data_IF_592136061333
#
_entry.id   IF_592136061333
#
_cell.length_a   1.000
_cell.length_b   1.000
_cell.length_c   1.000
_cell.angle_alpha   90.00
_cell.angle_beta   90.00
_cell.angle_gamma   90.00
#
_symmetry.space_group_name_H-M   'P 1'
#
loop_
_entity.id
_entity.type
_entity.pdbx_description
1 polymer ?
#
# COMPACT_ATOMS: atom_id res chain seq x y z
N UNK A 1 -9.22 -12.06 6.99
CA UNK A 1 -7.61 -11.74 7.25
C UNK A 1 -7.00 -11.38 5.98
N UNK A 2 -6.57 -10.86 5.32
CA UNK A 2 -5.70 -11.18 4.29
C UNK A 2 -4.91 -12.15 4.27
N UNK A 3 -4.30 -13.20 3.23
CA UNK A 3 -3.58 -14.20 3.39
C UNK A 3 -1.68 -13.09 2.89
N UNK A 4 -1.56 -12.72 3.76
CA UNK A 4 -0.38 -11.63 4.10
C UNK A 4 0.94 -12.04 2.92
N UNK A 5 1.30 -13.64 3.08
CA UNK A 5 1.89 -14.26 2.16
C UNK A 5 1.49 -14.23 0.73
N UNK A 6 0.55 -13.57 0.20
CA UNK A 6 0.07 -13.58 -1.07
C UNK A 6 -0.16 -11.73 -1.66
N UNK A 7 0.62 -11.28 -0.97
CA UNK A 7 0.70 -9.83 -1.11
C UNK A 7 1.23 -9.51 -2.46
N UNK A 8 1.98 -9.96 -2.71
CA UNK A 8 3.15 -9.91 -4.39
C UNK A 8 4.05 -8.48 -3.93
N UNK A 9 4.05 -7.43 -4.36
CA UNK A 9 4.50 -6.02 -4.87
C UNK A 9 3.75 -5.16 -3.61
N UNK A 10 2.92 -5.48 -2.67
CA UNK A 10 2.06 -4.66 -1.75
C UNK A 10 3.12 -4.67 -0.56
N UNK A 11 3.05 -3.48 -0.41
CA UNK A 11 4.36 -3.50 1.00
C UNK A 11 3.77 -3.44 1.91
N UNK A 12 4.51 -3.99 2.68
CA UNK A 12 3.55 -4.63 4.76
C UNK A 12 4.92 -3.66 5.56
N UNK A 13 4.29 -3.81 6.40
CA UNK A 13 5.33 -3.57 8.24
C UNK A 13 5.28 -4.79 8.69
N UNK A 14 6.67 -4.84 9.15
CA UNK A 14 6.75 -5.98 10.71
C UNK A 14 6.94 -5.42 12.02
N UNK A 15 5.92 -5.15 12.40
CA UNK A 15 5.86 -4.15 14.06
C UNK A 15 5.64 -5.74 15.13
N UNK A 16 6.52 -5.17 16.49
CA UNK A 16 6.93 -5.53 17.52
C UNK A 16 5.41 -5.73 17.98
N UNK A 17 4.89 -6.62 18.69
CA UNK A 17 4.23 -6.99 19.69
C UNK A 17 4.30 -6.82 21.03
N UNK A 18 5.73 -6.77 21.46
CA UNK A 18 6.05 -6.68 22.71
C UNK A 18 6.59 -4.98 22.82
N UNK A 19 7.03 -4.41 21.80
CA UNK A 19 7.03 -2.74 21.36
C UNK A 19 6.10 -2.07 20.63
N UNK A 20 4.74 -1.68 20.93
CA UNK A 20 3.81 -0.97 20.54
C UNK A 20 4.63 -0.01 19.19
N UNK A 21 4.07 0.18 17.71
CA UNK A 21 4.55 1.00 17.17
C UNK A 21 5.80 1.05 16.69
N UNK A 22 6.80 -0.05 17.72
CA UNK A 22 8.34 -0.02 17.10
C UNK A 22 8.28 -1.15 15.80
N UNK A 23 8.68 -0.86 14.47
CA UNK A 23 8.52 -1.59 13.38
C UNK A 23 9.92 -2.18 12.88
N UNK A 24 10.57 -3.01 12.57
CA UNK A 24 11.88 -3.33 11.73
C UNK A 24 11.92 -2.44 10.89
N UNK A 25 13.07 -2.65 11.06
CA UNK A 25 14.09 -1.29 10.09
C UNK A 25 15.29 -1.81 9.03
N UNK A 26 15.36 -2.13 7.88
CA UNK A 26 16.54 -2.26 6.73
C UNK A 26 16.95 -1.03 6.07
N UNK A 27 18.31 -0.66 6.59
CA UNK A 27 18.78 0.45 6.17
C UNK A 27 19.85 -0.52 5.31
N UNK A 28 19.95 -0.30 3.93
CA UNK A 28 21.04 -0.95 2.63
C UNK A 28 21.96 -0.44 1.89
N UNK A 29 22.65 0.57 2.91
CA UNK A 29 23.73 1.75 3.20
C UNK A 29 25.20 1.25 2.97
N UNK A 30 25.85 0.73 1.99
CA UNK A 30 26.58 0.24 2.04
C UNK A 30 27.18 -1.60 1.89
N UNK A 31 25.60 -2.03 1.56
CA UNK A 31 25.67 -3.33 1.45
C UNK A 31 26.96 -4.06 0.22
N UNK A 32 27.37 -4.32 0.59
CA UNK A 32 28.69 -4.81 -0.71
C UNK A 32 27.81 -5.94 -1.64
N UNK A 33 28.34 -6.02 -3.04
CA UNK A 33 28.45 -6.47 -4.20
C UNK A 33 29.04 -7.74 -3.78
N UNK A 34 30.62 -8.51 -3.78
CA UNK A 34 30.72 -8.91 -3.81
C UNK A 34 31.45 -9.81 -2.71
N UNK A 35 31.06 -9.99 -1.57
CA UNK A 35 30.51 -10.31 0.01
C UNK A 35 29.35 -10.57 0.26
N UNK A 36 28.75 -11.40 1.63
CA UNK A 36 27.53 -11.73 1.87
C UNK A 36 27.44 -10.43 3.20
N UNK A 37 26.44 -10.05 3.32
CA UNK A 37 26.60 -9.49 4.95
C UNK A 37 26.73 -8.05 4.51
N UNK A 38 26.00 -7.10 4.65
CA UNK A 38 26.26 -5.31 5.27
C UNK A 38 24.97 -4.58 5.64
N UNK A 39 25.42 -3.74 5.53
CA UNK A 39 23.89 -2.66 5.85
C UNK A 39 23.78 -2.79 7.50
N UNK A 40 22.33 -1.92 7.94
CA UNK A 40 22.37 -2.25 9.11
C UNK A 40 20.29 -2.86 9.24
N UNK A 41 20.35 -3.53 10.37
CA UNK A 41 18.86 -4.22 10.53
C UNK A 41 18.87 -4.15 12.16
N UNK A 42 17.78 -3.26 12.26
CA UNK A 42 17.11 -2.57 13.83
C UNK A 42 15.94 -2.20 13.88
N UNK A 43 15.37 -1.60 14.50
CA UNK A 43 13.59 -1.09 14.86
C UNK A 43 13.81 0.86 14.61
N UNK A 44 12.65 1.17 14.35
CA UNK A 44 12.23 2.26 14.45
C UNK A 44 10.75 2.99 14.77
N UNK A 45 10.29 3.76 15.28
CA UNK A 45 9.58 4.37 15.77
C UNK A 45 8.61 4.74 14.34
N UNK A 46 7.53 3.97 14.51
CA UNK A 46 6.09 3.95 13.19
C UNK A 46 7.28 3.74 11.66
N UNK A 47 6.35 3.20 11.20
CA UNK A 47 6.58 2.86 9.56
C UNK A 47 6.93 4.19 8.60
N UNK A 48 8.28 4.49 8.39
CA UNK A 48 8.54 5.48 6.64
C UNK A 48 9.02 4.25 6.23
N UNK A 49 9.70 4.74 4.81
CA UNK A 49 9.94 4.06 3.99
C UNK A 49 10.91 2.64 4.07
N UNK A 50 11.96 2.79 5.39
CA UNK A 50 13.09 2.08 5.55
C UNK A 50 12.36 1.15 6.37
N UNK A 51 11.24 1.00 6.75
CA UNK A 51 10.24 -0.16 7.61
C UNK A 51 9.22 -0.71 6.67
N UNK A 52 9.60 -0.51 5.61
CA UNK A 52 7.94 -1.39 4.81
C UNK A 52 8.89 -2.67 3.65
N UNK A 53 8.34 -3.48 3.38
CA UNK A 53 9.39 -4.72 3.13
C UNK A 53 8.18 -5.47 1.75
N UNK A 54 9.07 -6.08 0.73
CA UNK A 54 7.63 -7.01 0.44
C UNK A 54 8.21 -8.47 0.82
N UNK A 55 7.61 -9.54 0.71
CA UNK A 55 7.42 -10.80 1.37
C UNK A 55 7.80 -11.33 -0.52
N UNK A 56 8.80 -11.87 -0.43
CA UNK A 56 9.01 -12.99 -2.30
C UNK A 56 8.49 -14.10 -1.95
N UNK A 57 7.34 -14.74 -2.30
CA UNK A 57 7.43 -16.52 -2.08
C UNK A 57 8.11 -17.13 -2.78
N UNK A 58 8.56 -18.11 -2.18
CA UNK A 58 9.42 -19.52 -2.81
C UNK A 58 8.70 -20.79 -2.51
N UNK A 59 7.30 -20.87 -2.16
CA UNK A 59 6.45 -21.84 -1.99
C UNK A 59 6.65 -22.66 -0.66
N UNK A 60 6.21 -23.30 -0.14
CA UNK A 60 5.95 -24.47 1.19
C UNK A 60 6.10 -23.45 2.18
N UNK A 61 5.49 -22.25 2.11
CA UNK A 61 5.31 -21.07 3.16
C UNK A 61 6.79 -20.56 3.49
N UNK A 62 7.69 -20.43 2.66
CA UNK A 62 9.09 -19.74 2.65
C UNK A 62 9.13 -18.29 2.26
N UNK A 63 9.13 -17.06 2.45
CA UNK A 63 10.07 -16.25 1.75
C UNK A 63 10.71 -15.44 2.68
N UNK A 64 11.43 -14.91 1.33
CA UNK A 64 12.38 -14.07 1.48
C UNK A 64 11.71 -12.10 1.68
N UNK A 65 12.36 -11.63 2.33
CA UNK A 65 12.03 -10.26 3.35
C UNK A 65 12.96 -9.12 2.54
N UNK A 66 12.17 -8.53 1.17
CA UNK A 66 13.18 -7.70 0.80
C UNK A 66 12.52 -6.10 1.04
N UNK A 67 13.66 -5.11 0.91
CA UNK A 67 13.63 -3.61 1.27
C UNK A 67 12.43 -2.81 0.34
N UNK A 68 11.92 -2.52 0.49
CA UNK A 68 10.95 -1.06 -0.48
C UNK A 68 11.88 -0.24 -0.71
N UNK A 69 12.84 0.28 0.90
CA UNK A 69 13.29 1.77 0.45
C UNK A 69 15.43 1.20 -0.48
N UNK A 70 15.31 0.07 -0.58
CA UNK A 70 16.42 -0.55 -0.92
C UNK A 70 15.95 -2.00 -1.73
N UNK A 71 15.70 -1.70 -3.03
CA UNK A 71 14.94 -3.01 -3.80
C UNK A 71 16.28 -3.72 -4.29
N UNK A 72 16.19 -5.02 -4.51
CA UNK A 72 17.28 -5.68 -4.55
C UNK A 72 18.06 -6.07 -3.06
N UNK A 73 17.94 -5.74 -2.07
CA UNK A 73 18.43 -6.22 -0.87
C UNK A 73 17.43 -6.75 0.46
N UNK A 74 17.41 -8.04 1.21
CA UNK A 74 17.01 -8.71 1.56
C UNK A 74 17.45 -9.06 2.97
N UNK A 75 16.72 -9.21 4.59
CA UNK A 75 16.57 -9.54 5.18
C UNK A 75 17.63 -10.95 5.36
N UNK A 76 18.46 -11.13 5.99
CA UNK A 76 19.47 -11.71 6.59
C UNK A 76 19.69 -12.17 7.85
N UNK A 77 19.74 -13.12 7.85
CA UNK A 77 19.91 -13.75 9.47
C UNK A 77 21.37 -15.19 9.65
N UNK A 78 22.22 -14.93 10.44
CA UNK A 78 23.14 -16.04 10.63
C UNK A 78 23.73 -16.00 12.13
N UNK A 79 23.13 -17.26 12.52
CA UNK A 79 23.06 -17.60 13.71
C UNK A 79 24.01 -19.10 14.21
N UNK A 80 25.16 -19.21 13.75
CA UNK A 80 25.69 -20.64 13.77
C UNK A 80 25.97 -20.60 15.34
N UNK A 81 26.39 -19.35 16.35
CA UNK A 81 26.18 -19.84 17.69
C UNK A 81 25.02 -19.78 18.53
N UNK A 82 24.17 -19.85 17.95
CA UNK A 82 22.67 -18.99 18.54
C UNK A 82 22.16 -21.05 18.62
N UNK A 83 21.61 -21.05 20.38
CA UNK A 83 21.43 -22.55 20.29
C UNK A 83 21.02 -22.36 21.94
N UNK A 84 20.69 -23.72 22.69
CA UNK A 84 19.88 -23.86 23.52
C UNK A 84 21.08 -23.45 24.85
N UNK A 85 22.02 -23.18 25.13
CA UNK A 85 23.17 -22.84 25.55
C UNK A 85 23.15 -20.91 25.34
N UNK A 86 23.28 -20.81 24.29
CA UNK A 86 23.26 -19.42 24.09
C UNK A 86 22.42 -19.06 23.02
N UNK A 87 21.48 -18.48 23.82
CA UNK A 87 20.04 -18.50 23.67
C UNK A 87 19.42 -17.19 22.78
N UNK A 88 20.33 -15.94 22.26
CA UNK A 88 20.59 -14.93 21.95
C UNK A 88 21.80 -14.40 21.19
N UNK A 89 21.82 -13.98 20.23
CA UNK A 89 23.00 -13.61 19.31
C UNK A 89 22.78 -13.57 18.32
N UNK A 90 23.81 -14.00 17.14
CA UNK A 90 24.02 -14.23 15.67
C UNK A 90 24.28 -12.74 15.51
N UNK A 91 24.20 -12.53 13.65
CA UNK A 91 23.90 -11.28 13.24
C UNK A 91 22.68 -11.34 12.28
N UNK A 92 21.79 -10.54 12.49
CA UNK A 92 20.77 -9.48 11.41
C UNK A 92 21.39 -8.73 10.67
N UNK A 93 21.44 -8.91 9.35
CA UNK A 93 21.88 -7.99 8.81
C UNK A 93 21.23 -7.69 7.20
N UNK A 94 21.52 -7.44 6.10
CA UNK A 94 21.31 -7.34 4.68
C UNK A 94 21.48 -7.78 3.81
N UNK A 95 21.78 -7.80 3.22
CA UNK A 95 22.07 -9.10 1.77
C UNK A 95 21.77 -8.65 0.19
N UNK A 96 22.63 -8.32 -0.71
CA UNK A 96 22.03 -7.98 -2.07
C UNK A 96 21.53 -9.70 -2.96
N UNK A 97 20.77 -9.34 -3.81
CA UNK A 97 20.08 -10.35 -4.80
C UNK A 97 20.38 -11.46 -3.85
N UNK A 98 19.41 -11.88 -2.99
CA UNK A 98 19.30 -13.06 -2.35
C UNK A 98 18.07 -13.69 -2.06
N UNK A 99 17.34 -13.50 -2.96
CA UNK A 99 15.88 -13.69 -3.16
C UNK A 99 15.96 -15.54 -2.96
N UNK A 100 15.61 -16.13 -1.96
CA UNK A 100 15.56 -17.37 -1.83
C UNK A 100 16.92 -18.33 -1.12
N UNK A 101 17.68 -16.75 -0.96
CA UNK A 101 19.09 -17.70 0.06
C UNK A 101 18.98 -18.21 1.06
N UNK A 102 19.55 -18.98 1.51
CA UNK A 102 19.32 -19.62 2.45
C UNK A 102 19.54 -18.97 4.15
N UNK A 103 20.20 -17.82 4.11
CA UNK A 103 20.16 -16.86 5.33
C UNK A 103 19.23 -16.19 5.04
N UNK A 104 18.50 -15.66 4.07
CA UNK A 104 17.67 -15.06 3.88
C UNK A 104 15.95 -15.41 3.59
N UNK A 105 15.80 -16.48 3.93
CA UNK A 105 14.37 -17.31 3.88
C UNK A 105 14.07 -17.65 5.20
N UNK A 106 13.10 -17.47 5.23
CA UNK A 106 12.24 -17.81 6.38
C UNK A 106 10.94 -18.27 6.36
N UNK A 107 10.26 -18.90 7.51
CA UNK A 107 9.50 -19.07 7.95
C UNK A 107 8.00 -18.43 9.32
N UNK A 108 6.92 -18.08 8.46
CA UNK A 108 6.59 -17.26 9.47
C UNK A 108 5.54 -17.84 10.18
N UNK A 109 5.64 -17.96 11.46
CA UNK A 109 4.96 -18.96 12.54
C UNK A 109 3.77 -17.83 12.92
N UNK A 110 2.79 -18.80 12.38
CA UNK A 110 1.09 -17.86 13.13
C UNK A 110 1.33 -18.31 14.14
N UNK A 111 0.37 -17.57 15.36
CA UNK A 111 0.24 -17.14 16.24
C UNK A 111 -1.38 -17.24 16.62
N UNK A 112 -2.08 -17.80 17.96
CA UNK A 112 -3.50 -17.51 17.67
C UNK A 112 -4.24 -16.53 17.80
N UNK A 113 -3.08 -15.53 17.77
CA UNK A 113 -3.77 -13.79 17.82
C UNK A 113 -3.60 -13.47 16.49
N UNK A 114 -3.15 -14.05 15.25
CA UNK A 114 -2.75 -14.20 13.85
C UNK A 114 -1.58 -13.26 13.60
N UNK A 115 -0.80 -12.33 15.15
CA UNK A 115 0.58 -12.66 15.06
C UNK A 115 1.92 -13.53 14.38
N UNK A 116 3.13 -13.20 13.99
CA UNK A 116 3.98 -13.90 13.54
C UNK A 116 5.32 -14.18 14.38
N UNK A 117 5.47 -14.97 14.66
CA UNK A 117 7.28 -15.53 14.91
C UNK A 117 8.20 -15.84 13.19
N UNK A 118 9.31 -15.05 13.22
CA UNK A 118 9.53 -15.14 11.67
C UNK A 118 11.38 -16.03 12.01
N UNK A 119 10.83 -17.49 11.70
CA UNK A 119 11.80 -18.33 11.76
C UNK A 119 12.70 -18.33 10.47
N UNK A 120 14.47 -18.48 10.71
CA UNK A 120 15.32 -18.57 9.91
C UNK A 120 15.22 -20.30 9.42
N UNK A 121 15.08 -20.26 7.92
CA UNK A 121 15.29 -21.56 7.23
C UNK A 121 16.42 -22.28 7.45
N UNK A 122 17.71 -21.48 7.14
CA UNK A 122 18.82 -22.07 7.66
C UNK A 122 19.25 -22.60 8.98
N UNK A 123 18.53 -21.95 9.94
CA UNK A 123 19.05 -22.20 11.65
C UNK A 123 17.51 -22.63 11.83
N UNK A 124 17.18 -23.94 12.21
CA UNK A 124 15.98 -24.42 12.62
C UNK A 124 15.97 -24.10 14.25
N UNK A 125 14.80 -23.56 14.50
CA UNK A 125 13.99 -22.96 15.87
C UNK A 125 14.60 -21.60 16.25
N UNK A 126 15.13 -20.96 15.30
CA UNK A 126 15.71 -19.48 15.60
C UNK A 126 15.60 -18.63 14.97
N UNK A 127 14.77 -17.90 15.35
CA UNK A 127 13.83 -17.04 15.45
C UNK A 127 14.50 -15.12 15.31
N UNK A 128 14.03 -14.07 14.22
CA UNK A 128 14.40 -12.85 14.39
C UNK A 128 13.43 -12.13 15.85
N UNK A 129 14.77 -11.58 16.21
CA UNK A 129 14.59 -11.37 17.99
C UNK A 129 14.89 -9.76 17.73
N UNK A 130 13.90 -8.94 17.92
CA UNK A 130 13.40 -6.94 18.56
C UNK A 130 13.39 -6.68 19.64
N UNK A 131 14.48 -5.80 19.56
CA UNK A 131 14.48 -5.48 21.63
C UNK A 131 14.75 -3.72 21.07
N UNK A 132 13.48 -3.10 21.40
CA UNK A 132 13.10 -2.13 20.62
C UNK A 132 12.98 -1.01 22.28
N UNK A 133 13.73 -1.47 23.72
CA UNK A 133 13.72 -0.47 24.71
C UNK A 133 14.18 0.79 24.42
N UNK A 134 13.74 2.05 24.48
CA UNK A 134 13.78 3.39 24.40
C UNK A 134 13.54 3.65 23.13
N UNK A 135 12.99 3.20 22.07
CA UNK A 135 12.81 3.58 20.81
C UNK A 135 11.16 4.11 20.85
N UNK A 136 11.31 5.29 21.06
CA UNK A 136 9.98 6.10 21.46
C UNK A 136 9.40 7.59 19.97
N UNK A 137 10.47 7.55 19.11
CA UNK A 137 10.82 8.62 18.04
C UNK A 137 11.21 7.76 16.58
N UNK A 138 10.72 8.57 15.70
CA UNK A 138 11.24 7.93 14.76
C UNK A 138 12.69 8.47 14.25
N UNK A 139 14.24 8.14 14.15
CA UNK A 139 15.47 8.82 13.95
C UNK A 139 16.00 8.27 12.52
N UNK A 140 16.62 9.37 12.06
CA UNK A 140 17.07 8.20 10.41
C UNK A 140 18.40 7.45 10.67
N UNK A 141 18.76 7.03 11.81
CA UNK A 141 19.86 6.04 12.16
C UNK A 141 18.91 5.09 12.31
N UNK A 142 17.53 4.84 13.00
CA UNK A 142 16.80 3.86 13.70
C UNK A 142 17.48 3.67 15.62
N UNK A 143 16.91 2.95 15.92
CA UNK A 143 17.27 2.49 17.13
C UNK A 143 17.47 1.12 17.66
N UNK A 144 17.35 0.49 18.86
CA UNK A 144 17.05 -0.91 19.33
C UNK A 144 17.85 -1.81 18.69
N UNK A 145 17.96 -3.03 19.00
CA UNK A 145 18.53 -4.03 18.68
C UNK A 145 18.00 -5.30 17.86
N UNK A 146 17.88 -5.97 16.28
CA UNK A 146 17.39 -7.27 16.25
C UNK A 146 18.67 -8.02 16.03
N UNK A 147 18.90 -9.26 16.00
CA UNK A 147 19.48 -10.25 16.62
C UNK A 147 18.63 -11.59 16.17
N UNK A 148 18.92 -12.51 16.41
CA UNK A 148 18.35 -13.99 16.45
C UNK A 148 18.45 -14.58 17.48
N UNK A 149 17.38 -15.46 18.24
CA UNK A 149 16.65 -15.94 19.27
C UNK A 149 16.49 -17.46 19.42
N UNK A 150 17.13 -18.25 19.66
CA UNK A 150 16.72 -20.21 20.08
C UNK A 150 15.52 -20.16 20.91
N UNK A 151 14.78 -20.76 20.01
CA UNK A 151 13.65 -21.31 20.72
C UNK A 151 12.34 -20.44 21.02
N UNK A 152 12.15 -19.26 20.45
CA UNK A 152 11.34 -18.27 20.74
C UNK A 152 10.40 -17.88 19.86
N UNK A 153 9.10 -19.05 19.16
CA UNK A 153 8.17 -19.01 18.44
C UNK A 153 7.05 -18.78 19.77
N UNK A 154 6.67 -17.56 19.59
CA UNK A 154 5.42 -16.95 20.21
C UNK A 154 6.19 -16.20 21.36
N UNK A 155 7.18 -15.81 21.27
CA UNK A 155 7.73 -15.22 22.48
C UNK A 155 7.69 -13.95 22.24
N UNK A 156 8.10 -12.93 23.80
CA UNK A 156 8.20 -11.90 24.14
C UNK A 156 9.51 -11.23 22.91
N UNK A 157 9.32 -10.45 22.37
CA UNK A 157 10.66 -9.70 21.50
C UNK A 157 10.37 -10.47 19.87
N UNK A 158 10.62 -11.96 20.00
CA UNK A 158 9.96 -12.53 18.71
C UNK A 158 8.82 -12.63 17.71
N UNK A 159 7.67 -11.75 18.62
CA UNK A 159 6.44 -11.61 18.00
C UNK A 159 6.41 -10.63 17.14
N UNK A 160 5.46 -10.79 15.84
CA UNK A 160 5.61 -9.75 14.75
C UNK A 160 4.06 -9.57 14.38
N UNK A 161 3.37 -8.27 14.60
CA UNK A 161 2.56 -7.91 14.01
C UNK A 161 2.53 -7.72 12.18
N UNK A 162 1.99 -8.16 11.14
CA UNK A 162 2.26 -8.38 10.00
C UNK A 162 1.00 -7.65 9.37
N UNK A 163 1.36 -6.28 9.30
CA UNK A 163 0.14 -5.46 8.18
C UNK A 163 0.72 -5.27 6.66
N UNK A 164 -0.29 -5.25 5.85
CA UNK A 164 -0.45 -4.20 4.99
C UNK A 164 0.28 -2.82 5.42
N UNK A 165 1.23 -2.08 4.81
CA UNK A 165 1.92 -0.63 5.23
C UNK A 165 1.16 0.27 4.44
N UNK A 166 1.26 1.52 5.04
CA UNK A 166 0.27 2.90 4.78
C UNK A 166 0.74 2.98 2.94
N UNK A 167 -0.52 3.74 2.15
CA UNK A 167 0.11 3.83 0.82
C UNK A 167 -0.70 5.44 0.67
N UNK A 168 -0.06 5.92 0.24
CA UNK A 168 -0.26 7.75 -0.13
C UNK A 168 0.19 7.50 -1.77
N UNK A 169 -0.64 8.06 -2.44
CA UNK A 169 -0.54 8.71 -3.79
C UNK A 169 -0.61 10.24 -3.39
N UNK A 170 0.24 10.87 -4.50
CA UNK A 170 0.12 12.44 -3.96
C UNK A 170 -0.53 12.99 -5.05
N UNK A 171 -1.84 13.44 -4.67
CA UNK A 171 -3.23 14.22 -5.64
C UNK A 171 -3.38 15.64 -5.38
N UNK A 172 -1.93 16.30 -4.71
CA UNK A 172 -1.90 17.91 -4.80
C UNK A 172 -2.34 18.73 -5.93
N UNK A 173 -2.64 17.96 -7.08
CA UNK A 173 -2.49 19.21 -8.07
C UNK A 173 -4.11 18.46 -8.32
N UNK A 174 -4.63 17.60 -7.71
CA UNK A 174 -6.43 17.47 -8.07
C UNK A 174 -7.29 18.51 -7.84
N UNK A 175 -8.23 18.69 -8.72
CA UNK A 175 -9.13 19.64 -8.71
C UNK A 175 -10.58 19.21 -8.08
N UNK A 176 -11.35 20.09 -7.81
CA UNK A 176 -13.00 19.77 -7.53
C UNK A 176 -13.51 19.78 -9.06
N UNK A 177 -14.71 18.97 -8.76
CA UNK A 177 -15.57 19.26 -9.83
C UNK A 177 -16.12 20.80 -10.45
N UNK A 178 -16.01 20.77 -11.36
CA UNK A 178 -16.39 22.58 -12.00
C UNK A 178 -17.71 22.51 -12.60
N UNK A 179 -18.41 21.81 -12.34
CA UNK A 179 -20.20 21.83 -12.62
C UNK A 179 -20.64 20.36 -11.96
N UNK A 180 -22.09 20.57 -11.41
CA UNK A 180 -22.72 19.58 -10.71
C UNK A 180 -23.10 18.18 -10.98
N UNK A 181 -23.07 18.12 -12.27
CA UNK A 181 -23.00 16.48 -12.88
C UNK A 181 -21.10 16.20 -13.35
N UNK A 182 -20.09 16.73 -13.03
CA UNK A 182 -18.60 16.25 -13.34
C UNK A 182 -18.04 15.70 -12.72
N UNK A 183 -18.94 14.93 -11.97
CA UNK A 183 -18.22 13.93 -11.33
C UNK A 183 -16.98 13.26 -11.47
N UNK A 184 -17.87 12.44 -12.64
CA UNK A 184 -17.35 11.42 -13.52
C UNK A 184 -15.86 12.10 -14.61
N UNK A 185 -15.97 13.19 -14.98
CA UNK A 185 -14.87 14.03 -15.70
C UNK A 185 -13.99 14.91 -14.63
N UNK A 186 -14.02 15.21 -13.91
CA UNK A 186 -13.43 15.80 -12.55
C UNK A 186 -12.55 14.15 -11.97
N UNK A 187 -12.82 13.27 -11.63
CA UNK A 187 -11.79 12.38 -11.34
C UNK A 187 -11.30 11.38 -12.76
N UNK A 188 -11.51 11.52 -13.66
CA UNK A 188 -11.17 10.72 -14.40
C UNK A 188 -9.62 12.03 -15.04
N UNK A 189 -9.83 13.54 -14.74
CA UNK A 189 -9.12 14.46 -14.84
C UNK A 189 -7.64 14.66 -13.82
N UNK A 190 -8.34 14.35 -12.82
CA UNK A 190 -7.39 13.92 -11.55
C UNK A 190 -6.24 12.65 -11.95
N UNK A 191 -7.19 11.47 -12.20
CA UNK A 191 -5.94 10.43 -12.68
C UNK A 191 -5.46 10.68 -13.52
N UNK A 192 -5.76 11.62 -15.10
CA UNK A 192 -4.50 11.85 -15.92
C UNK A 192 -3.71 13.09 -15.42
N UNK A 193 -3.61 13.49 -14.30
CA UNK A 193 -2.87 14.82 -13.79
C UNK A 193 -1.92 13.69 -13.04
N UNK A 194 -2.49 12.84 -11.94
CA UNK A 194 -1.60 12.21 -11.17
C UNK A 194 -0.66 11.46 -12.44
N UNK A 195 -1.14 11.08 -13.24
CA UNK A 195 0.20 10.27 -14.26
C UNK A 195 0.75 11.40 -14.97
N UNK A 196 0.66 12.17 -15.03
CA UNK A 196 1.55 13.57 -16.60
C UNK A 196 0.25 14.78 -15.78
N UNK A 197 1.08 15.23 -15.20
CA UNK A 197 1.02 16.76 -14.43
C UNK A 197 1.04 17.23 -15.45
N UNK A 198 1.63 17.43 -15.97
CA UNK A 198 1.47 18.65 -17.68
C UNK A 198 -0.02 17.94 -18.36
N UNK A 199 -0.52 17.24 -18.21
CA UNK A 199 -1.68 17.22 -18.82
C UNK A 199 -2.32 18.01 -19.01
N UNK A 200 -2.98 18.60 -20.66
CA UNK A 200 -3.90 19.87 -20.92
C UNK A 200 -5.21 19.03 -21.19
N UNK A 201 -5.51 18.30 -20.42
CA UNK A 201 -7.17 17.80 -20.47
C UNK A 201 -7.73 18.15 -19.31
N UNK A 202 -8.92 18.61 -19.86
CA UNK A 202 -9.87 19.42 -18.77
C UNK A 202 -11.09 18.80 -18.56
N UNK A 203 -11.51 19.03 -17.68
CA UNK A 203 -13.11 18.38 -17.45
C UNK A 203 -14.35 18.88 -18.65
N UNK A 204 -14.30 20.56 -18.76
CA UNK A 204 -14.90 20.73 -19.78
C UNK A 204 -14.67 20.03 -21.30
N UNK A 205 -13.41 19.67 -21.86
CA UNK A 205 -12.77 18.91 -22.74
C UNK A 205 -13.41 17.51 -22.57
N UNK A 206 -13.43 16.67 -21.61
CA UNK A 206 -13.85 15.71 -21.40
C UNK A 206 -15.47 15.74 -21.52
N UNK A 207 -16.22 16.67 -21.08
CA UNK A 207 -17.73 17.00 -21.47
C UNK A 207 -18.03 17.17 -22.99
N UNK A 208 -17.22 17.95 -23.49
CA UNK A 208 -17.27 18.36 -25.13
C UNK A 208 -17.05 16.76 -25.84
N UNK A 209 -15.99 16.22 -25.18
CA UNK A 209 -15.89 14.99 -26.54
C UNK A 209 -17.00 13.87 -25.93
N UNK A 210 -17.36 13.87 -24.26
CA UNK A 210 -18.56 13.24 -24.31
C UNK A 210 -19.94 13.04 -24.74
N UNK A 211 -20.52 14.18 -24.91
CA UNK A 211 -21.70 14.94 -25.22
C UNK A 211 -21.50 15.35 -26.56
N UNK A 212 -20.88 15.06 -27.25
CA UNK A 212 -20.24 15.69 -28.93
C UNK A 212 -21.15 17.13 -28.57
N UNK A 213 -20.18 17.87 -27.66
CA UNK A 213 -20.23 19.36 -27.68
C UNK A 213 -19.26 19.87 -28.32
N UNK A 214 -19.33 21.27 -28.79
CA UNK A 214 -17.82 21.96 -28.60
C UNK A 214 -17.68 23.15 -27.60
N UNK A 215 -18.54 23.38 -26.85
CA UNK A 215 -18.77 24.62 -26.35
C UNK A 215 -18.79 24.58 -25.03
N UNK A 216 -18.64 23.24 -24.32
CA UNK A 216 -18.89 23.05 -22.62
C UNK A 216 -17.64 23.57 -22.20
N UNK A 217 -16.25 24.15 -22.77
CA UNK A 217 -15.55 24.76 -22.13
C UNK A 217 -15.91 26.40 -21.90
N UNK A 218 -16.56 27.09 -22.38
CA UNK A 218 -17.42 28.21 -22.02
C UNK A 218 -18.05 28.40 -20.92
N UNK A 219 -17.71 29.42 -20.02
CA UNK A 219 -17.96 29.41 -18.55
C UNK A 219 -19.63 29.88 -18.70
N UNK A 220 -20.05 30.06 -20.13
CA UNK A 220 -21.54 30.40 -20.27
C UNK A 220 -22.42 29.14 -20.53
N UNK A 221 -21.49 28.20 -21.54
CA UNK A 221 -22.19 27.39 -21.77
C UNK A 221 -21.74 25.71 -20.56
N UNK A 222 -21.67 25.97 -19.78
CA UNK A 222 -21.01 24.55 -18.99
C UNK A 222 -21.52 24.07 -18.06
N UNK A 223 -22.57 24.93 -17.55
CA UNK A 223 -23.68 24.99 -16.96
C UNK A 223 -24.90 24.59 -17.55
N UNK A 224 -25.32 24.90 -18.37
CA UNK A 224 -26.05 24.11 -19.59
C UNK A 224 -26.18 22.62 -19.83
N UNK A 225 -27.67 22.36 -20.27
CA UNK A 225 -27.99 21.12 -19.96
C UNK A 225 -27.15 19.90 -21.31
N UNK A 226 -26.84 20.68 -22.25
CA UNK A 226 -26.03 19.95 -23.24
C UNK A 226 -25.12 19.40 -22.62
N UNK A 227 -24.29 19.96 -21.69
CA UNK A 227 -22.62 20.36 -21.00
C UNK A 227 -22.86 19.17 -19.49
N UNK A 228 -23.77 19.66 -18.71
CA UNK A 228 -23.95 19.59 -17.16
C UNK A 228 -24.48 18.09 -17.67
N UNK A 229 -24.41 17.03 -17.34
CA UNK A 229 -24.92 16.20 -17.50
C UNK A 229 -23.86 14.66 -16.96
N UNK A 230 -24.46 13.72 -16.34
CA UNK A 230 -23.89 12.70 -15.41
C UNK A 230 -23.32 11.83 -16.84
N UNK A 231 -22.70 10.85 -16.63
CA UNK A 231 -21.44 9.88 -16.97
C UNK A 231 -21.11 8.87 -16.57
N UNK A 232 -20.58 7.85 -16.80
CA UNK A 232 -19.21 6.77 -16.44
C UNK A 232 -18.08 7.52 -16.83
N UNK A 233 -17.09 7.40 -15.99
CA UNK A 233 -15.71 7.54 -16.62
C UNK A 233 -14.89 6.54 -17.34
N UNK A 234 -15.94 5.60 -17.99
CA UNK A 234 -15.60 4.41 -18.34
C UNK A 234 -14.52 5.34 -19.97
N UNK A 235 -15.64 5.86 -20.61
CA UNK A 235 -15.12 6.86 -22.30
C UNK A 235 -13.76 7.65 -21.67
N UNK A 236 -13.60 8.50 -21.00
CA UNK A 236 -12.61 9.85 -20.48
C UNK A 236 -11.44 9.02 -20.23
N UNK A 237 -11.62 7.98 -19.16
CA UNK A 237 -10.04 6.95 -18.80
C UNK A 237 -9.85 6.10 -20.30
N UNK A 238 -10.21 6.02 -21.06
CA UNK A 238 -10.19 5.05 -22.18
C UNK A 238 -9.59 6.42 -23.19
N UNK A 239 -10.06 7.39 -23.34
CA UNK A 239 -9.73 8.65 -24.59
C UNK A 239 -8.33 9.02 -23.71
N UNK A 240 -8.39 8.77 -22.81
CA UNK A 240 -6.94 9.43 -22.32
C UNK A 240 -6.14 8.61 -22.19
N UNK A 241 -6.45 7.25 -22.51
CA UNK A 241 -5.53 6.16 -22.33
C UNK A 241 -5.21 5.48 -20.95
N UNK A 242 -5.83 5.84 -19.61
CA UNK A 242 -5.51 5.41 -18.01
C UNK A 242 -6.61 4.53 -17.83
N UNK A 243 -7.95 3.82 -18.61
CA UNK A 243 -8.48 2.86 -18.43
C UNK A 243 -7.55 1.57 -18.44
N UNK A 244 -7.41 0.52 -17.67
CA UNK A 244 -6.75 -0.87 -17.68
C UNK A 244 -7.91 -1.79 -18.09
N UNK A 245 -9.27 -1.52 -16.55
CA UNK A 245 -10.29 -2.88 -16.40
C UNK A 245 -11.33 -1.96 -15.89
N UNK A 246 -12.68 -2.39 -16.68
CA UNK A 246 -13.55 -2.00 -15.80
C UNK A 246 -13.95 -3.38 -14.69
N UNK A 247 -14.41 -3.32 -13.71
CA UNK A 247 -15.11 -4.02 -12.98
C UNK A 247 -16.37 -3.74 -12.12
N UNK A 248 -17.12 -5.23 -12.70
CA UNK A 248 -18.88 -4.91 -11.84
C UNK A 248 -18.53 -5.23 -10.45
N UNK A 249 -18.07 -4.62 -9.34
CA UNK A 249 -17.86 -4.70 -8.03
C UNK A 249 -16.94 -4.26 -7.34
N UNK A 250 -16.65 -4.03 -6.28
CA UNK A 250 -15.64 -3.35 -5.31
C UNK A 250 -14.43 -4.15 -5.63
N UNK A 251 -13.38 -3.67 -5.19
CA UNK A 251 -12.21 -4.46 -5.02
C UNK A 251 -12.22 -4.80 -3.55
N UNK A 252 -11.30 -6.14 -3.24
CA UNK A 252 -10.77 -5.71 -1.90
C UNK A 252 -10.13 -5.38 -1.70
N UNK A 253 -9.67 -4.78 -0.30
CA UNK A 253 -8.46 -4.78 0.39
C UNK A 253 -7.01 -4.64 -0.22
N UNK A 254 -6.77 -5.87 -0.31
CA UNK A 254 -5.19 -6.33 -0.96
C UNK A 254 -5.86 -6.02 -2.24
N UNK A 255 -6.39 -6.10 -2.94
CA UNK A 255 -6.41 -5.41 -4.70
C UNK A 255 -6.55 -3.77 -4.54
N UNK A 256 -6.70 -3.19 -3.60
CA UNK A 256 -6.71 -1.86 -3.91
C UNK A 256 -5.00 -1.96 -3.56
N UNK A 257 -4.55 -2.18 -2.43
CA UNK A 257 -3.19 -2.20 -2.25
C UNK A 257 -2.36 -2.62 -3.07
N UNK A 258 -2.76 -3.90 -4.10
CA UNK A 258 -1.57 -3.81 -5.43
C UNK A 258 -1.86 -3.10 -6.00
N UNK A 259 -2.86 -2.56 -6.37
CA UNK A 259 -3.06 -1.17 -7.43
C UNK A 259 -2.25 0.08 -7.00
N UNK A 260 -2.81 0.15 -5.61
CA UNK A 260 -1.68 1.42 -5.17
C UNK A 260 0.11 1.26 -5.39
N UNK A 261 0.49 0.14 -5.05
CA UNK A 261 1.79 -0.45 -5.05
C UNK A 261 2.57 -0.19 -6.21
N UNK A 262 1.53 -0.25 -6.99
CA UNK A 262 2.16 -0.03 -8.28
C UNK A 262 1.93 1.73 -9.00
N UNK A 263 1.73 2.00 -8.35
CA UNK A 263 1.54 3.72 -8.08
C UNK A 263 -0.36 4.24 -9.38
N UNK A 264 -1.17 3.33 -8.96
CA UNK A 264 -2.04 3.37 -9.77
C UNK A 264 -3.28 3.52 -9.34
N UNK A 265 -3.90 4.82 -8.83
CA UNK A 265 -5.24 5.28 -8.17
C UNK A 265 -6.17 4.76 -8.90
N UNK A 266 -7.65 4.19 -8.20
CA UNK A 266 -8.58 2.95 -8.77
C UNK A 266 -9.50 4.57 -8.71
N UNK A 267 -10.52 4.33 -9.77
CA UNK A 267 -11.76 4.85 -9.67
C UNK A 267 -12.50 4.17 -9.45
N UNK A 268 -13.69 4.80 -8.84
CA UNK A 268 -14.64 4.04 -7.96
C UNK A 268 -16.33 4.98 -8.12
N UNK A 269 -17.25 3.88 -9.06
CA UNK A 269 -18.58 4.67 -8.93
C UNK A 269 -19.26 3.92 -7.99
N UNK A 270 -19.66 4.75 -6.91
CA UNK A 270 -20.77 4.76 -5.96
C UNK A 270 -22.18 4.83 -6.36
N UNK A 271 -22.90 4.30 -6.70
CA UNK A 271 -24.04 3.86 -6.88
C UNK A 271 -25.31 4.58 -6.06
N UNK A 272 -26.37 5.29 -5.96
CA UNK A 272 -27.33 5.42 -5.11
C UNK A 272 -28.47 4.77 -5.26
N UNK A 273 -29.12 4.45 -4.11
CA UNK A 273 -30.65 3.67 -4.28
C UNK A 273 -31.62 3.92 -4.90
N UNK A 274 -31.58 5.42 -4.93
CA UNK A 274 -32.63 6.26 -5.96
C UNK A 274 -32.24 6.42 -7.25
N UNK A 275 -30.89 5.91 -8.12
CA UNK A 275 -30.54 5.97 -8.94
C UNK A 275 -29.54 7.36 -9.11
N UNK A 276 -28.82 7.58 -10.02
CA UNK A 276 -27.50 7.79 -10.11
C UNK A 276 -26.19 7.56 -9.53
N UNK A 277 -25.01 8.13 -9.35
CA UNK A 277 -23.91 7.77 -8.48
C UNK A 277 -22.91 8.98 -8.71
N UNK A 278 -21.83 8.57 -7.42
CA UNK A 278 -20.74 9.62 -7.44
C UNK A 278 -19.44 8.44 -7.61
N UNK A 279 -18.52 9.51 -8.88
CA UNK A 279 -17.31 8.66 -9.11
C UNK A 279 -16.28 9.54 -8.42
N UNK A 280 -15.57 8.70 -7.45
CA UNK A 280 -14.67 9.39 -6.90
C UNK A 280 -13.04 8.57 -6.94
N UNK A 281 -11.91 8.84 -6.26
CA UNK A 281 -10.57 8.38 -6.56
C UNK A 281 -10.12 7.75 -5.45
N UNK A 282 -9.68 6.66 -5.32
CA UNK A 282 -9.14 6.17 -4.21
C UNK A 282 -8.08 6.22 -4.63
N UNK A 283 -6.92 7.27 -3.41
CA UNK A 283 -5.68 7.84 -3.65
C UNK A 283 -4.53 6.99 -2.80
N UNK A 284 -5.17 6.38 -1.65
CA UNK A 284 -4.09 5.61 -0.92
C UNK A 284 -5.28 4.70 0.54
N UNK A 285 -4.44 4.11 1.12
CA UNK A 285 -5.16 3.12 2.36
C UNK A 285 -3.56 3.60 3.57
N UNK A 286 -4.28 2.99 4.56
CA UNK A 286 -3.65 3.07 6.04
C UNK A 286 -4.84 1.81 6.84
N UNK A 287 -3.78 1.27 8.01
CA UNK A 287 -4.84 0.41 8.86
C UNK A 287 -4.57 1.14 10.31
N UNK A 288 -5.46 1.00 10.83
CA UNK A 288 -5.28 1.52 12.85
C UNK A 288 -6.03 0.55 13.65
N UNK A 289 -5.24 -0.09 14.25
CA UNK A 289 -6.05 -0.94 15.53
C UNK A 289 -7.15 -2.06 14.42
N UNK A 290 -6.35 -2.93 13.41
CA UNK A 290 -6.98 -3.65 12.70
C UNK A 290 -8.26 -2.99 11.83
N UNK A 291 -8.54 -1.64 11.74
CA UNK A 291 -9.29 -1.04 10.80
C UNK A 291 -8.86 -0.50 9.57
N UNK A 292 -9.16 -0.92 8.43
CA UNK A 292 -8.77 -0.86 7.11
C UNK A 292 -9.49 1.01 6.73
N UNK A 293 -8.56 1.60 6.53
CA UNK A 293 -9.17 3.26 5.97
C UNK A 293 -8.87 3.36 4.84
N UNK A 294 -9.65 4.18 4.12
CA UNK A 294 -9.33 4.85 2.17
C UNK A 294 -8.95 6.04 2.12
N UNK A 295 -8.06 6.40 1.60
CA UNK A 295 -7.95 7.95 0.97
C UNK A 295 -8.41 7.89 -0.27
N UNK A 296 -9.65 8.87 -0.12
CA UNK A 296 -10.68 9.36 -1.12
C UNK A 296 -10.42 10.63 -1.75
N UNK A 297 -9.86 10.70 -3.07
CA UNK A 297 -10.56 12.03 -3.45
C UNK A 297 -11.95 12.15 -4.14
N UNK A 298 -12.38 13.07 -3.32
CA UNK A 298 -14.09 13.28 -3.59
C UNK A 298 -13.95 14.23 -4.53
N UNK A 299 -14.92 14.43 -5.99
CA UNK A 299 -15.27 15.72 -6.83
C UNK A 299 -15.91 16.70 -6.14
N UNK A 300 -16.39 16.69 -4.89
CA UNK A 300 -16.98 17.38 -3.96
C UNK A 300 -16.38 17.87 -2.96
N UNK A 301 -15.73 17.26 -1.85
CA UNK A 301 -15.43 17.09 -0.61
C UNK A 301 -13.66 17.39 -0.99
N UNK A 302 -13.16 17.03 -2.05
CA UNK A 302 -11.32 17.18 -1.83
C UNK A 302 -10.93 15.52 -1.07
N UNK A 303 -10.46 16.20 -0.20
CA UNK A 303 -9.61 14.75 0.70
C UNK A 303 -10.33 14.10 1.70
N UNK A 304 -11.29 13.11 1.38
CA UNK A 304 -11.82 12.25 2.32
C UNK A 304 -11.30 10.97 2.76
N UNK A 305 -11.38 11.10 4.21
CA UNK A 305 -10.60 9.54 4.93
C UNK A 305 -12.02 9.08 5.85
N UNK A 306 -12.07 7.44 4.97
CA UNK A 306 -13.54 6.59 5.28
C UNK A 306 -12.56 5.46 5.66
N UNK A 307 -13.53 4.56 6.77
CA UNK A 307 -13.58 3.03 6.80
C UNK A 307 -13.74 2.44 5.49
N UNK A 308 -12.90 1.25 5.11
CA UNK A 308 -13.44 0.80 4.07
C UNK A 308 -14.75 0.07 3.93
N UNK A 309 -15.50 -0.99 5.06
CA UNK A 309 -16.59 -1.44 5.12
C UNK A 309 -17.55 -0.45 4.75
N UNK A 310 -17.26 0.84 5.63
CA UNK A 310 -18.45 2.04 5.49
C UNK A 310 -18.33 2.41 4.09
N UNK A 311 -17.28 2.86 3.17
CA UNK A 311 -16.95 3.19 1.83
C UNK A 311 -17.83 2.06 0.99
N UNK A 312 -17.41 0.94 1.13
CA UNK A 312 -18.14 -0.04 0.36
C UNK A 312 -19.72 -0.04 0.54
N UNK A 313 -20.12 0.15 1.21
CA UNK A 313 -21.60 -0.30 1.69
C UNK A 313 -22.79 1.34 2.04
N UNK A 314 -22.33 2.23 1.87
CA UNK A 314 -22.69 3.49 2.82
C UNK A 314 -22.05 4.44 2.72
N UNK A 315 -21.39 5.13 1.30
CA UNK A 315 -20.30 6.32 1.22
C UNK A 315 -21.24 7.54 1.35
N UNK A 316 -20.87 8.58 1.92
CA UNK A 316 -22.01 9.95 2.27
C UNK A 316 -23.24 9.58 2.71
N UNK A 317 -23.95 10.97 3.39
CA UNK A 317 -25.39 10.90 3.19
C UNK A 317 -25.91 10.81 2.18
N UNK A 318 -25.50 10.51 1.06
CA UNK A 318 -26.35 10.15 0.21
C UNK A 318 -26.52 8.31 -0.11
N UNK A 319 -25.61 7.77 1.00
CA UNK A 319 -25.82 6.26 1.13
C UNK A 319 -25.14 5.35 -0.36
N UNK A 320 -24.06 5.88 -1.20
CA UNK A 320 -23.94 5.15 -2.34
C UNK A 320 -22.90 3.78 -1.98
N UNK A 321 -23.04 2.83 -2.51
CA UNK A 321 -22.80 1.69 -2.34
C UNK A 321 -21.58 1.11 -3.47
N UNK A 322 -20.61 0.86 -3.19
CA UNK A 322 -19.12 0.64 -4.22
C UNK A 322 -19.83 -0.75 -5.23
N UNK A 323 -20.43 0.09 -6.34
CA UNK A 323 -20.79 -0.96 -7.19
C UNK A 323 -19.67 -1.14 -8.87
N UNK A 324 -19.14 -0.38 -8.54
CA UNK A 324 -17.94 -0.17 -9.90
C UNK A 324 -16.37 -0.12 -9.71
N UNK A 325 -15.13 -0.28 -10.56
CA UNK A 325 -14.18 -0.57 -9.78
C UNK A 325 -13.54 -0.30 -11.28
N UNK A 326 -12.97 1.07 -11.42
CA UNK A 326 -12.10 1.19 -13.05
C UNK A 326 -10.52 1.05 -12.06
N UNK A 327 -10.12 0.19 -12.93
CA UNK A 327 -8.49 -0.12 -12.44
C UNK A 327 -7.41 0.70 -13.57
N UNK A 328 -6.58 1.58 -13.12
CA UNK A 328 -5.78 2.60 -14.29
C UNK A 328 -4.67 1.88 -14.29
N UNK A 329 -3.64 2.41 -15.76
CA UNK A 329 -2.99 2.39 -15.80
C UNK A 329 -2.09 3.73 -16.65
N UNK A 330 -0.63 3.60 -15.88
CA UNK A 330 0.21 5.06 -16.33
C UNK A 330 0.29 4.82 -17.70
N UNK A 331 0.85 5.35 -18.87
CA UNK A 331 0.64 5.29 -20.30
C UNK A 331 2.58 4.89 -20.67
N UNK A 332 2.74 3.83 -21.15
CA UNK A 332 3.50 3.72 -21.81
C UNK A 332 4.62 4.71 -22.23
#
# INVERSE_FOLDING_TARGET
MADLRKLGDTPITIESKTYPEVCLRMDGTGVPTTMAGGGTVNCNFRAADQEKFKLRDHGNDTFSIESIAFPGIYLRMVAVDVNSQTTTGGVVNCQLNADGGGHETFKFRVQADGSYSIESLAFPNVFLHLVGTGVTAHTAQGGGKVDCRFNANGGAEATFAVSMASQSLDFSNAQLQSQTMWCWAASSVNIARFYNPNTTQTQCAQANAQFSQDKCCNAADAGGAACNRGSWPTDALTRMRHLKEELFRALTPVEVAAELAKSQPVGVDTHWRNGGGHIVVIRGRWESGGTEWLRIHDPWDGFVDVTFDSFVNNYTAAGGVWSRSYRTVRQA
#
